data_IF_346733031711
#
_entry.id   IF_346733031711
#
_cell.length_a   1.000
_cell.length_b   1.000
_cell.length_c   1.000
_cell.angle_alpha   90.00
_cell.angle_beta   90.00
_cell.angle_gamma   90.00
#
_symmetry.space_group_name_H-M   'P 1'
#
loop_
_entity.id
_entity.type
_entity.pdbx_description
1 polymer ?
#
# COMPACT_ATOMS: atom_id res chain seq x y z
N UNK A 1 29.49 -25.37 -25.53
CA UNK A 1 29.58 -24.67 -24.18
C UNK A 1 29.76 -23.32 -23.68
N UNK A 2 31.04 -22.48 -24.29
CA UNK A 2 30.95 -21.16 -24.06
C UNK A 2 30.47 -20.35 -24.13
N UNK A 3 30.33 -20.43 -25.60
CA UNK A 3 29.42 -19.42 -26.09
C UNK A 3 27.97 -19.39 -25.66
N UNK A 4 26.87 -20.24 -25.26
CA UNK A 4 25.86 -20.45 -24.47
C UNK A 4 25.73 -20.06 -23.52
N UNK A 5 27.08 -20.44 -22.68
CA UNK A 5 26.71 -18.94 -21.02
C UNK A 5 26.93 -18.17 -21.40
N UNK A 6 27.25 -17.45 -22.17
CA UNK A 6 28.05 -16.10 -22.37
C UNK A 6 26.29 -15.66 -22.80
N UNK A 7 25.73 -15.90 -23.48
CA UNK A 7 24.31 -15.53 -24.12
C UNK A 7 23.17 -15.87 -23.17
N UNK A 8 23.26 -16.49 -22.33
CA UNK A 8 22.51 -16.99 -20.88
C UNK A 8 23.08 -15.63 -19.90
N UNK A 9 24.09 -15.42 -19.43
CA UNK A 9 24.44 -14.55 -18.77
C UNK A 9 24.18 -13.57 -19.02
N UNK A 10 24.35 -12.99 -19.85
CA UNK A 10 24.14 -11.50 -21.17
C UNK A 10 22.39 -11.19 -21.10
N UNK A 11 21.84 -12.53 -21.33
CA UNK A 11 20.28 -12.56 -21.39
C UNK A 11 19.80 -11.84 -20.17
N UNK A 12 20.11 -13.10 -18.79
CA UNK A 12 19.94 -12.63 -17.75
C UNK A 12 20.13 -11.74 -17.08
N UNK A 13 21.40 -10.65 -17.01
CA UNK A 13 21.75 -9.53 -17.09
C UNK A 13 20.68 -8.97 -17.52
N UNK A 14 20.37 -8.43 -18.83
CA UNK A 14 19.36 -7.74 -19.71
C UNK A 14 18.21 -7.86 -18.99
N UNK A 15 17.79 -8.54 -18.67
CA UNK A 15 16.46 -9.08 -18.14
C UNK A 15 16.33 -8.65 -16.36
N UNK A 16 17.47 -8.92 -15.60
CA UNK A 16 17.52 -8.06 -14.72
C UNK A 16 17.77 -6.19 -14.88
N UNK A 17 18.64 -5.74 -16.06
CA UNK A 17 18.22 -4.70 -16.00
C UNK A 17 16.68 -4.20 -15.78
N UNK A 18 16.36 -4.57 -17.29
CA UNK A 18 15.22 -3.85 -17.40
C UNK A 18 14.04 -4.60 -15.92
N UNK A 19 13.91 -5.76 -15.70
CA UNK A 19 12.95 -5.81 -14.10
C UNK A 19 13.76 -4.26 -13.09
N UNK A 20 14.71 -4.19 -12.83
CA UNK A 20 15.14 -3.13 -12.15
C UNK A 20 14.77 -1.78 -12.52
N UNK A 21 14.68 -1.74 -14.24
CA UNK A 21 14.16 -0.14 -14.57
C UNK A 21 12.91 0.06 -14.24
N UNK A 22 12.07 -1.27 -14.34
CA UNK A 22 10.89 -0.96 -13.97
C UNK A 22 10.33 0.15 -12.54
N UNK A 23 11.01 -0.15 -11.70
CA UNK A 23 10.81 0.95 -10.13
C UNK A 23 11.25 2.34 -10.99
N UNK A 24 12.23 2.81 -11.08
CA UNK A 24 12.15 4.30 -10.88
C UNK A 24 11.41 4.90 -12.72
N UNK A 25 10.74 4.23 -13.51
CA UNK A 25 9.72 4.36 -14.17
C UNK A 25 8.56 4.48 -13.61
N UNK A 26 8.06 3.53 -12.95
CA UNK A 26 6.82 3.31 -11.94
C UNK A 26 6.55 4.56 -11.37
N UNK A 27 7.73 4.94 -11.11
CA UNK A 27 7.84 6.44 -9.74
C UNK A 27 7.63 8.00 -10.40
N UNK A 28 8.27 7.40 -11.33
CA UNK A 28 8.33 8.84 -12.37
C UNK A 28 6.93 8.46 -12.98
N UNK A 29 6.16 7.73 -13.47
CA UNK A 29 4.68 7.73 -14.16
C UNK A 29 3.82 8.17 -12.80
N UNK A 30 3.86 7.73 -11.72
CA UNK A 30 2.86 8.01 -10.47
C UNK A 30 3.31 9.60 -9.72
N UNK A 31 4.07 10.19 -10.60
CA UNK A 31 4.30 11.46 -10.06
C UNK A 31 5.40 11.36 -9.14
N UNK A 32 5.92 10.49 -8.56
CA UNK A 32 6.36 10.41 -7.01
C UNK A 32 7.80 9.85 -7.05
N UNK A 33 8.97 10.28 -7.90
CA UNK A 33 10.12 9.68 -8.29
C UNK A 33 11.21 9.34 -6.77
N UNK A 34 10.77 10.48 -5.92
CA UNK A 34 11.41 10.59 -4.75
C UNK A 34 11.24 9.18 -3.63
N UNK A 35 10.24 8.43 -4.38
CA UNK A 35 9.64 6.98 -3.22
C UNK A 35 10.66 5.99 -3.38
N UNK A 36 11.56 6.10 -4.03
CA UNK A 36 12.84 5.03 -4.90
C UNK A 36 13.91 5.11 -3.32
N UNK A 37 13.68 6.39 -3.23
CA UNK A 37 14.75 6.86 -1.61
C UNK A 37 14.31 6.91 -0.31
N UNK A 38 12.92 5.78 -0.30
CA UNK A 38 12.20 5.18 1.06
C UNK A 38 13.10 4.02 1.17
N UNK A 39 13.45 4.21 2.85
CA UNK A 39 14.29 3.05 3.50
C UNK A 39 13.46 2.00 4.59
N UNK A 40 11.80 2.10 4.34
CA UNK A 40 11.28 1.86 4.97
C UNK A 40 11.58 1.66 6.86
N UNK A 41 12.16 2.90 7.53
CA UNK A 41 12.45 3.38 8.48
C UNK A 41 11.39 2.80 9.99
N UNK A 42 10.68 2.29 9.46
CA UNK A 42 8.76 2.34 10.34
C UNK A 42 8.27 3.71 11.45
N UNK A 43 9.27 4.93 11.18
CA UNK A 43 8.97 6.23 11.84
C UNK A 43 7.52 6.31 11.86
N UNK A 44 7.38 6.62 10.44
CA UNK A 44 6.09 7.03 9.96
C UNK A 44 5.02 6.36 10.32
N UNK A 45 4.73 5.38 10.41
CA UNK A 45 4.11 3.87 10.91
C UNK A 45 3.96 4.03 12.24
N UNK A 46 4.52 4.73 13.34
CA UNK A 46 4.51 5.45 14.84
C UNK A 46 3.92 6.71 14.94
N UNK A 47 4.31 7.32 13.61
CA UNK A 47 3.53 8.71 13.88
C UNK A 47 2.13 8.98 13.10
N UNK A 48 1.52 8.01 12.66
CA UNK A 48 0.39 7.98 12.72
C UNK A 48 -0.89 7.77 13.46
N UNK A 49 -1.64 8.00 13.94
CA UNK A 49 -2.32 7.95 14.95
C UNK A 49 -3.49 7.05 14.33
N UNK A 50 -4.18 7.07 13.09
CA UNK A 50 -5.40 6.43 12.29
C UNK A 50 -4.16 4.51 12.22
N UNK A 51 -3.44 4.49 12.47
CA UNK A 51 -2.49 3.16 12.38
C UNK A 51 -2.66 2.46 10.93
N UNK A 52 -2.78 3.39 9.92
CA UNK A 52 -2.36 3.65 8.52
C UNK A 52 -0.78 3.15 8.66
N UNK A 53 -0.10 2.64 7.70
CA UNK A 53 0.81 2.27 7.46
C UNK A 53 2.02 3.30 6.57
N UNK A 54 2.33 4.26 6.90
CA UNK A 54 2.61 5.09 5.71
C UNK A 54 3.25 4.64 4.44
N UNK A 55 3.82 4.06 4.66
CA UNK A 55 5.29 3.18 3.59
C UNK A 55 4.32 2.50 3.01
N UNK A 56 3.42 2.49 3.15
CA UNK A 56 2.31 1.48 2.35
C UNK A 56 1.98 2.40 0.71
N UNK A 57 1.60 3.31 0.98
CA UNK A 57 1.27 4.46 0.02
C UNK A 57 2.57 4.59 -0.64
N UNK A 58 3.66 5.22 -0.09
CA UNK A 58 5.29 5.16 -0.87
C UNK A 58 5.32 3.88 -1.99
N UNK A 59 5.32 2.90 -1.77
CA UNK A 59 5.08 1.56 -2.39
C UNK A 59 4.10 1.56 -3.04
N UNK A 60 2.70 1.53 -2.87
CA UNK A 60 1.65 1.92 -4.08
C UNK A 60 2.27 3.04 -4.92
N UNK A 61 2.72 4.06 -4.65
CA UNK A 61 3.24 5.41 -5.72
C UNK A 61 4.31 4.46 -6.60
N UNK A 62 5.70 3.82 -5.74
CA UNK A 62 6.83 3.48 -6.27
C UNK A 62 6.56 2.02 -7.67
N UNK A 63 5.45 1.34 -7.12
CA UNK A 63 4.78 0.50 -8.50
C UNK A 63 4.07 1.21 -9.23
N UNK A 64 3.51 2.41 -9.05
CA UNK A 64 2.61 2.52 -9.59
C UNK A 64 1.06 2.38 -9.49
N UNK A 65 0.81 1.85 -8.57
CA UNK A 65 -0.83 0.42 -8.10
C UNK A 65 -1.20 1.25 -7.04
N UNK A 66 -2.57 2.13 -7.28
CA UNK A 66 -3.37 2.28 -6.08
C UNK A 66 -3.75 0.97 -5.14
N UNK A 67 -4.18 0.52 -6.12
CA UNK A 67 -4.66 -1.19 -5.74
C UNK A 67 -3.86 -2.16 -4.81
N UNK A 68 -2.30 -1.35 -4.59
CA UNK A 68 -1.44 -1.89 -3.27
C UNK A 68 -1.94 -2.74 -2.00
N UNK A 69 -1.92 -3.34 -1.79
CA UNK A 69 -2.16 -3.69 -0.45
C UNK A 69 -1.47 -3.01 0.69
N UNK A 70 -2.04 -2.54 1.70
CA UNK A 70 -1.07 -2.00 3.00
C UNK A 70 -1.82 -2.45 4.26
N UNK A 71 -0.51 -1.90 5.12
CA UNK A 71 -1.26 -2.73 6.93
C UNK A 71 -1.74 -1.07 7.29
N UNK A 72 -3.41 -1.96 7.91
CA UNK A 72 -4.01 -0.69 8.59
C UNK A 72 -5.30 -1.11 10.11
N UNK A 73 -3.67 -1.08 11.05
CA UNK A 73 -4.06 -2.18 12.30
C UNK A 73 -4.92 -1.17 13.40
N UNK A 74 -5.44 -0.04 13.02
CA UNK A 74 -6.39 0.54 14.45
C UNK A 74 -7.56 1.17 13.16
N UNK A 75 -7.78 0.71 12.34
CA UNK A 75 -9.16 0.93 11.50
C UNK A 75 -10.17 0.20 11.52
N UNK A 76 -11.18 0.93 12.06
CA UNK A 76 -12.81 -0.24 12.24
C UNK A 76 -13.74 0.13 11.26
N UNK A 77 -14.50 -0.96 10.57
CA UNK A 77 -15.59 -0.77 9.87
C UNK A 77 -16.37 -1.44 10.30
N UNK A 78 -17.73 -1.11 9.81
CA UNK A 78 -18.72 -2.40 9.72
C UNK A 78 -18.12 -3.54 8.69
N UNK A 79 -18.74 -4.74 8.95
CA UNK A 79 -18.32 -5.72 7.97
C UNK A 79 -19.20 -5.40 6.43
N UNK A 80 -20.46 -5.31 6.61
CA UNK A 80 -21.00 -4.27 5.17
C UNK A 80 -20.30 -3.67 4.35
N UNK A 81 -19.30 -2.70 5.34
CA UNK A 81 -18.88 -1.92 4.52
C UNK A 81 -17.55 -1.96 3.94
N UNK A 82 -16.80 -2.58 4.61
CA UNK A 82 -15.89 -3.14 4.72
C UNK A 82 -15.80 -4.18 3.40
N UNK A 83 -16.31 -4.99 3.29
CA UNK A 83 -17.06 -5.98 2.14
C UNK A 83 -17.26 -5.19 1.06
N UNK A 84 -17.98 -3.83 1.16
CA UNK A 84 -18.67 -2.89 -0.16
C UNK A 84 -17.14 -2.68 -0.58
N UNK A 85 -16.38 -1.75 -0.21
CA UNK A 85 -15.07 -1.37 -0.24
C UNK A 85 -14.37 -2.41 -1.03
N UNK A 86 -14.31 -3.41 -0.11
CA UNK A 86 -13.12 -4.34 -1.13
C UNK A 86 -13.86 -5.98 -0.39
N UNK A 87 -14.05 -6.58 -1.28
CA UNK A 87 -14.12 -8.17 -0.95
C UNK A 87 -13.03 -8.65 -0.14
N UNK A 88 -11.97 -8.38 -0.97
CA UNK A 88 -10.88 -8.84 -0.33
C UNK A 88 -9.74 -8.48 0.43
N UNK A 89 -10.76 -7.23 1.57
CA UNK A 89 -9.94 -6.87 2.38
C UNK A 89 -9.62 -7.58 3.77
N UNK A 90 -8.58 -7.86 4.26
CA UNK A 90 -8.46 -8.46 5.07
C UNK A 90 -8.79 -8.08 6.44
N UNK A 91 -9.43 -8.43 7.36
CA UNK A 91 -10.16 -8.26 8.54
C UNK A 91 -9.84 -9.06 9.29
N UNK A 92 -10.24 -8.30 10.92
CA UNK A 92 -9.83 -9.58 12.32
C UNK A 92 -11.35 -9.09 12.71
N UNK A 93 -12.00 -10.41 12.65
CA UNK A 93 -12.75 -10.71 13.50
C UNK A 93 -12.82 -11.84 14.95
N UNK A 94 -13.03 -11.48 16.32
CA UNK A 94 -12.24 -12.08 17.24
C UNK A 94 -11.04 -12.75 17.27
N UNK A 95 -10.02 -11.96 16.68
CA UNK A 95 -8.40 -12.28 16.90
C UNK A 95 -8.25 -12.99 15.48
N UNK A 96 -9.75 -13.64 14.66
CA UNK A 96 -9.03 -14.99 13.68
C UNK A 96 -9.11 -13.72 12.28
N UNK A 97 -8.58 -14.01 11.57
CA UNK A 97 -7.82 -13.46 10.58
C UNK A 97 -8.09 -13.63 9.26
N UNK A 98 -9.24 -13.15 8.09
CA UNK A 98 -10.15 -13.52 7.10
C UNK A 98 -10.65 -12.06 6.46
N UNK A 99 -11.10 -12.65 4.90
CA UNK A 99 -11.57 -11.73 4.19
C UNK A 99 -12.75 -11.31 4.62
N UNK A 100 -13.08 -10.10 4.00
CA UNK A 100 -14.19 -9.58 4.46
C UNK A 100 -15.52 -10.59 3.58
N UNK A 101 -15.16 -10.61 2.51
CA UNK A 101 -16.20 -11.82 2.16
C UNK A 101 -16.22 -12.98 3.25
N UNK A 102 -15.40 -13.56 3.47
CA UNK A 102 -15.12 -14.76 3.61
C UNK A 102 -16.28 -14.54 5.10
N UNK A 103 -15.80 -13.69 5.63
CA UNK A 103 -16.48 -13.32 7.14
C UNK A 103 -17.66 -12.76 7.02
N UNK A 104 -18.45 -12.34 5.83
CA UNK A 104 -19.79 -12.55 5.65
C UNK A 104 -20.36 -14.21 5.40
N UNK A 105 -19.61 -15.18 4.33
CA UNK A 105 -20.05 -15.80 4.42
C UNK A 105 -20.19 -17.32 5.95
N UNK A 106 -18.94 -17.08 5.90
CA UNK A 106 -19.45 -17.63 7.86
C UNK A 106 -20.35 -16.91 8.92
N UNK A 107 -21.15 -15.98 8.05
CA UNK A 107 -22.42 -15.76 8.56
C UNK A 107 -22.24 -14.71 9.98
N UNK A 108 -20.94 -14.23 9.78
CA UNK A 108 -20.74 -12.93 10.92
C UNK A 108 -21.93 -12.07 10.70
N UNK A 109 -22.44 -10.93 11.48
CA UNK A 109 -23.72 -10.23 11.08
C UNK A 109 -23.04 -8.88 10.53
N UNK A 110 -23.62 -8.14 9.49
CA UNK A 110 -23.16 -7.27 8.70
C UNK A 110 -22.44 -5.93 9.71
N UNK A 111 -23.66 -5.71 10.81
CA UNK A 111 -23.02 -4.43 11.54
C UNK A 111 -21.77 -4.95 12.31
N UNK A 112 -21.34 -6.06 12.71
CA UNK A 112 -20.23 -6.36 13.10
C UNK A 112 -19.03 -5.39 13.22
N UNK A 113 -18.68 -4.44 14.00
CA UNK A 113 -17.14 -4.16 14.03
C UNK A 113 -15.87 -5.13 13.84
N UNK A 114 -15.53 -4.95 12.55
CA UNK A 114 -14.02 -5.50 12.11
C UNK A 114 -12.98 -4.91 11.80
N UNK A 115 -12.04 -4.91 12.76
CA UNK A 115 -10.61 -4.49 12.82
C UNK A 115 -9.78 -4.78 11.40
N UNK A 116 -9.44 -3.37 10.50
CA UNK A 116 -9.24 -3.54 9.53
C UNK A 116 -7.68 -4.23 9.38
N UNK A 117 -6.85 -5.04 8.77
CA UNK A 117 -5.42 -5.25 8.60
C UNK A 117 -4.82 -5.11 8.03
N UNK A 118 -5.61 -5.47 6.05
CA UNK A 118 -4.75 -4.72 5.34
C UNK A 118 -5.85 -4.27 4.18
N UNK A 119 -5.64 -3.56 3.60
CA UNK A 119 -6.84 -2.76 2.41
C UNK A 119 -5.78 -2.19 2.05
N UNK A 120 -6.31 -1.82 0.45
CA UNK A 120 -5.60 -1.37 -0.90
C UNK A 120 -5.57 0.44 -0.89
N UNK A 121 -4.43 0.50 -0.63
CA UNK A 121 -3.84 2.23 -0.80
C UNK A 121 -4.55 3.08 -1.27
N UNK A 122 -5.56 3.12 -2.33
CA UNK A 122 -6.59 3.93 -2.61
C UNK A 122 -8.31 4.16 -1.19
N UNK A 123 -8.20 3.11 -0.35
CA UNK A 123 -9.22 3.23 0.16
C UNK A 123 -8.83 3.47 1.57
N UNK A 124 -7.53 2.83 1.72
CA UNK A 124 -6.68 3.52 3.26
C UNK A 124 -6.32 5.16 3.23
N UNK A 125 -6.56 5.77 1.63
CA UNK A 125 -6.02 7.73 1.34
C UNK A 125 -7.60 7.88 1.96
N UNK A 126 -8.63 7.46 2.19
CA UNK A 126 -9.80 8.25 2.47
C UNK A 126 -10.31 8.38 3.98
N UNK A 127 -9.42 7.15 4.72
CA UNK A 127 -9.66 6.96 6.30
C UNK A 127 -8.41 7.98 6.56
N UNK A 128 -7.35 8.45 6.03
CA UNK A 128 -6.18 9.13 6.47
C UNK A 128 -6.62 10.61 6.73
N UNK A 129 -5.99 10.86 8.07
CA UNK A 129 -6.55 12.74 8.63
C UNK A 129 -5.55 13.74 7.61
N UNK A 130 -4.85 13.58 6.99
CA UNK A 130 -3.98 14.57 5.95
C UNK A 130 -3.18 14.96 7.02
N UNK A 131 -2.96 14.88 8.41
CA UNK A 131 -2.40 15.64 9.37
C UNK A 131 -1.52 16.34 8.79
N UNK A 132 -0.23 15.14 8.35
CA UNK A 132 1.21 15.37 7.41
C UNK A 132 2.11 15.16 8.34
N UNK A 133 1.71 14.21 9.76
CA UNK A 133 2.54 13.74 10.82
C UNK A 133 3.62 13.17 10.45
N UNK A 134 3.14 11.59 9.06
CA UNK A 134 4.21 10.93 8.96
C UNK A 134 5.25 11.82 8.05
N UNK A 135 4.43 12.39 6.85
CA UNK A 135 5.84 13.34 6.63
C UNK A 135 7.00 14.58 7.14
N UNK A 136 6.47 15.03 8.21
CA UNK A 136 6.87 15.27 9.11
C UNK A 136 8.09 14.64 10.01
N UNK A 137 7.71 13.29 10.50
CA UNK A 137 8.68 12.87 11.09
C UNK A 137 9.40 11.31 10.15
N UNK A 138 9.18 11.90 8.81
CA UNK A 138 10.20 11.08 8.00
C UNK A 138 11.74 12.10 8.12
N UNK A 139 12.46 11.25 8.29
CA UNK A 139 14.04 11.43 8.61
C UNK A 139 14.86 12.37 6.91
N UNK A 140 14.14 11.82 6.26
CA UNK A 140 14.78 12.57 4.68
C UNK A 140 13.48 13.53 3.97
N UNK A 141 12.34 13.86 5.02
CA UNK A 141 11.51 15.01 4.93
C UNK A 141 10.66 14.37 3.53
N UNK A 142 9.79 13.09 3.55
CA UNK A 142 9.47 12.74 2.06
C UNK A 142 8.02 13.41 2.54
N UNK A 143 7.45 13.74 1.31
CA UNK A 143 6.31 13.96 1.32
C UNK A 143 4.96 12.83 0.93
N UNK A 144 5.00 12.37 1.96
CA UNK A 144 4.13 11.46 1.88
C UNK A 144 2.95 11.56 2.21
N UNK A 145 2.36 12.66 2.54
CA UNK A 145 0.94 13.20 2.70
C UNK A 145 0.52 13.34 1.02
N UNK A 146 1.15 13.82 0.45
CA UNK A 146 0.33 14.31 -1.14
C UNK A 146 0.42 13.02 -1.68
N UNK A 147 0.82 12.18 -1.98
CA UNK A 147 0.31 10.74 -2.17
C UNK A 147 -0.79 10.42 -2.09
N UNK A 148 -1.07 9.92 -0.61
CA UNK A 148 -2.26 9.91 0.42
C UNK A 148 -3.40 11.08 -0.28
N UNK A 149 -3.10 12.38 -0.47
CA UNK A 149 -4.43 13.04 -0.69
C UNK A 149 -4.45 12.54 -2.24
N UNK A 150 -3.79 12.29 -2.75
CA UNK A 150 -3.96 12.26 -4.56
C UNK A 150 -4.70 10.71 -4.67
N UNK A 151 -4.56 10.16 -4.25
CA UNK A 151 -5.04 8.64 -4.28
C UNK A 151 -6.54 8.87 -3.41
N UNK A 152 -6.63 10.00 -2.14
CA UNK A 152 -8.02 9.99 -1.91
C UNK A 152 -8.90 10.61 -2.59
N UNK A 153 -8.25 11.92 -3.52
CA UNK A 153 -9.05 12.69 -4.39
C UNK A 153 -9.36 12.25 -5.67
N UNK A 154 -8.37 11.38 -6.55
CA UNK A 154 -8.77 11.11 -7.67
C UNK A 154 -8.57 9.21 -7.76
N UNK A 155 -8.41 8.44 -6.64
CA UNK A 155 -8.68 7.12 -6.53
C UNK A 155 -7.25 6.33 -7.22
N UNK A 156 -6.23 7.21 -7.92
CA UNK A 156 -5.17 6.75 -8.83
C UNK A 156 -3.71 8.23 -8.68
N UNK A 157 -2.93 7.36 -9.14
CA UNK A 157 -1.75 8.71 -9.65
C UNK A 157 -1.87 8.82 -10.73
N UNK A 158 -1.42 10.03 -11.17
CA UNK A 158 -1.77 11.40 -12.21
C UNK A 158 -2.46 10.66 -13.31
#
# INVERSE_FOLDING_TARGET
>A
MKRVFFYFNVGSSCAAILFLGLFPMNALLSGYPWTITCYNCNICRLACPAGIDPYGFVIAALVNDPDHYMSATRLRLRLAQAEALDPEMLVSVNKTKMKAREARITGIPEETEVTIIAMKAKHAAKYCFLCANCSKQCPISLPIKDIAQELSEKGGFR
#
